data_IF_621243959921
#
_entry.id   IF_621243959921
#
_cell.length_a   1.000
_cell.length_b   1.000
_cell.length_c   1.000
_cell.angle_alpha   90.00
_cell.angle_beta   90.00
_cell.angle_gamma   90.00
#
_symmetry.space_group_name_H-M   'P 1'
#
loop_
_entity.id
_entity.type
_entity.pdbx_description
1 polymer ?
#
# COMPACT_ATOMS: atom_id res chain seq x y z
N UNK A 1 -9.38 24.36 -25.12
CA UNK A 1 -10.08 22.99 -26.32
C UNK A 1 -9.43 23.30 -27.37
N UNK A 2 -9.37 24.15 -28.02
CA UNK A 2 -8.13 24.67 -29.27
C UNK A 2 -7.12 23.99 -29.53
N UNK A 3 -6.29 25.01 -28.50
CA UNK A 3 -4.81 24.66 -28.21
C UNK A 3 -4.89 22.90 -27.24
N UNK A 4 -5.53 22.16 -26.96
CA UNK A 4 -5.56 20.78 -26.36
C UNK A 4 -5.61 20.01 -27.69
N UNK A 5 -6.59 20.15 -28.45
CA UNK A 5 -6.74 19.39 -29.92
C UNK A 5 -5.64 19.84 -30.65
N UNK A 6 -5.20 21.12 -31.14
CA UNK A 6 -3.63 21.05 -31.92
C UNK A 6 -2.27 20.57 -31.02
N UNK A 7 -2.44 20.34 -29.59
CA UNK A 7 -1.18 19.98 -29.06
C UNK A 7 -1.70 18.17 -29.49
N UNK A 8 -2.60 17.53 -29.40
CA UNK A 8 -3.04 15.86 -29.95
C UNK A 8 -2.86 15.97 -31.48
N UNK A 9 -3.19 16.58 -32.38
CA UNK A 9 -2.74 16.47 -33.44
C UNK A 9 -1.58 16.53 -34.27
N UNK A 10 -0.72 17.67 -33.45
CA UNK A 10 0.49 17.52 -33.26
C UNK A 10 1.38 16.48 -33.15
N UNK A 11 0.94 15.80 -32.45
CA UNK A 11 1.45 14.64 -31.43
C UNK A 11 1.50 13.25 -31.65
N UNK A 12 0.74 13.08 -33.39
CA UNK A 12 0.12 11.82 -33.35
C UNK A 12 -0.70 10.78 -32.64
N UNK A 13 -1.22 11.36 -31.63
CA UNK A 13 -1.65 10.19 -30.67
C UNK A 13 -3.26 10.26 -30.46
N UNK A 14 -4.08 11.61 -31.41
CA UNK A 14 -5.25 11.88 -31.24
C UNK A 14 -6.22 10.48 -31.65
N UNK A 15 -5.63 9.77 -32.40
CA UNK A 15 -6.39 8.00 -33.09
C UNK A 15 -6.19 7.41 -32.20
N UNK A 16 -5.18 6.83 -31.03
CA UNK A 16 -5.05 5.99 -30.20
C UNK A 16 -5.82 6.67 -28.79
N UNK A 17 -6.25 7.94 -28.57
CA UNK A 17 -7.03 8.44 -27.16
C UNK A 17 -8.49 8.17 -27.57
N UNK A 18 -8.52 8.44 -29.22
CA UNK A 18 -10.26 8.02 -29.65
C UNK A 18 -10.50 6.42 -29.45
N UNK A 19 -9.38 5.18 -29.93
CA UNK A 19 -9.71 4.35 -29.91
C UNK A 19 -9.60 3.74 -28.15
N UNK A 20 -8.76 4.22 -27.49
CA UNK A 20 -8.93 4.56 -25.93
C UNK A 20 -11.05 5.08 -25.00
N UNK A 21 -11.13 5.91 -26.15
CA UNK A 21 -12.66 6.28 -25.43
C UNK A 21 -14.03 5.34 -25.95
N UNK A 22 -13.21 4.88 -27.23
CA UNK A 22 -14.34 4.04 -27.62
C UNK A 22 -14.54 2.59 -26.98
N UNK A 23 -13.49 2.03 -26.32
CA UNK A 23 -12.73 0.62 -25.50
C UNK A 23 -13.19 0.77 -24.16
N UNK A 24 -13.49 1.89 -23.62
CA UNK A 24 -13.78 2.34 -22.25
C UNK A 24 -14.94 3.25 -22.07
N UNK A 25 -15.90 3.06 -22.37
CA UNK A 25 -17.23 3.67 -22.74
C UNK A 25 -17.56 4.28 -20.90
N UNK A 26 -17.36 3.87 -19.81
CA UNK A 26 -17.21 4.55 -18.59
C UNK A 26 -16.37 5.81 -18.20
N UNK A 27 -15.38 5.84 -19.15
CA UNK A 27 -14.62 6.81 -19.17
C UNK A 27 -15.40 8.25 -19.78
N UNK A 28 -16.31 8.14 -21.00
CA UNK A 28 -16.91 9.18 -22.08
C UNK A 28 -18.56 9.50 -20.47
N UNK A 29 -18.46 8.25 -19.97
CA UNK A 29 -19.70 8.96 -19.06
C UNK A 29 -19.30 9.81 -17.51
N UNK A 30 -17.99 9.81 -17.13
CA UNK A 30 -17.33 10.43 -16.01
C UNK A 30 -16.81 11.67 -16.76
N UNK A 31 -16.10 11.93 -18.07
CA UNK A 31 -15.88 12.65 -19.05
C UNK A 31 -17.26 13.92 -19.04
N UNK A 32 -18.45 13.10 -19.67
CA UNK A 32 -19.66 14.04 -19.76
C UNK A 32 -19.89 14.59 -18.38
N UNK A 33 -20.29 13.88 -17.06
CA UNK A 33 -20.63 14.07 -15.99
C UNK A 33 -19.60 15.17 -15.60
N UNK A 34 -18.12 15.32 -15.32
CA UNK A 34 -17.46 16.61 -14.95
C UNK A 34 -17.37 17.63 -15.98
N UNK A 35 -17.74 17.63 -17.33
CA UNK A 35 -17.85 18.35 -18.00
C UNK A 35 -18.84 19.40 -17.75
N UNK A 36 -20.26 18.46 -17.64
CA UNK A 36 -21.48 19.22 -16.73
C UNK A 36 -21.33 20.25 -15.57
N UNK A 37 -20.63 19.34 -14.86
CA UNK A 37 -20.52 19.74 -13.22
C UNK A 37 -19.55 20.94 -13.54
N UNK A 38 -18.66 21.27 -14.18
CA UNK A 38 -17.58 21.84 -14.76
C UNK A 38 -18.59 23.28 -15.39
N UNK A 39 -19.16 23.12 -16.24
CA UNK A 39 -19.93 24.34 -16.73
C UNK A 39 -20.77 24.62 -15.86
N UNK A 40 -21.65 24.50 -15.73
CA UNK A 40 -22.69 24.15 -14.22
C UNK A 40 -22.07 25.44 -13.06
N UNK A 41 -21.16 24.63 -12.67
CA UNK A 41 -20.14 25.35 -11.75
C UNK A 41 -19.89 26.93 -12.31
N UNK A 42 -19.56 27.44 -13.59
CA UNK A 42 -19.03 28.69 -14.52
C UNK A 42 -20.01 29.15 -14.65
N UNK A 43 -21.19 28.40 -14.73
CA UNK A 43 -22.73 29.54 -14.55
C UNK A 43 -22.99 30.02 -13.39
N UNK A 44 -23.18 29.58 -12.18
CA UNK A 44 -22.48 29.95 -11.29
C UNK A 44 -21.93 30.82 -10.97
N UNK A 45 -20.97 30.90 -11.21
CA UNK A 45 -19.80 31.53 -10.87
C UNK A 45 -20.32 33.12 -11.76
N UNK A 46 -20.24 33.16 -13.14
CA UNK A 46 -21.16 34.34 -13.72
C UNK A 46 -22.32 34.78 -12.78
N UNK A 47 -23.19 34.05 -12.31
CA UNK A 47 -24.29 34.38 -11.81
C UNK A 47 -23.95 35.58 -10.79
N UNK A 48 -23.41 34.90 -9.79
CA UNK A 48 -22.80 35.34 -8.74
C UNK A 48 -22.33 36.80 -9.08
N UNK A 49 -21.38 36.40 -10.07
CA UNK A 49 -20.73 37.94 -10.07
C UNK A 49 -21.35 38.50 -10.95
N UNK A 50 -22.63 38.53 -11.76
CA UNK A 50 -22.82 39.43 -12.21
C UNK A 50 -24.14 40.23 -11.47
N UNK A 51 -24.90 39.10 -10.47
CA UNK A 51 -25.82 39.17 -9.26
C UNK A 51 -25.23 40.44 -8.09
N UNK A 52 -24.14 39.87 -7.67
CA UNK A 52 -23.51 40.41 -6.45
C UNK A 52 -22.48 41.34 -6.54
N UNK A 53 -21.70 41.44 -8.10
CA UNK A 53 -20.11 41.80 -7.98
C UNK A 53 -19.23 40.62 -7.45
N UNK A 54 -17.63 41.61 -8.32
CA UNK A 54 -16.69 40.03 -7.88
C UNK A 54 -16.44 40.25 -6.20
N UNK A 55 -16.92 41.13 -5.66
CA UNK A 55 -16.39 41.24 -4.52
C UNK A 55 -16.89 40.37 -3.56
N UNK A 56 -17.89 39.98 -3.26
CA UNK A 56 -19.06 38.95 -2.51
C UNK A 56 -18.44 37.51 -2.99
N UNK A 57 -18.61 37.87 -4.60
CA UNK A 57 -17.65 36.77 -4.93
C UNK A 57 -16.41 35.68 -3.99
N UNK A 58 -15.68 36.89 -4.06
CA UNK A 58 -14.60 36.18 -3.45
C UNK A 58 -14.70 35.80 -2.15
N UNK A 59 -15.22 37.05 -1.35
CA UNK A 59 -15.81 36.45 -0.25
C UNK A 59 -16.25 35.07 0.44
N UNK A 60 -17.70 35.25 -0.85
CA UNK A 60 -18.57 33.49 -1.08
C UNK A 60 -17.12 32.50 -1.04
N UNK A 61 -16.51 32.63 -2.12
CA UNK A 61 -15.68 31.56 -2.03
C UNK A 61 -14.26 30.75 -0.95
N UNK A 62 -14.17 32.07 -0.59
CA UNK A 62 -12.98 31.93 0.66
C UNK A 62 -14.15 31.22 1.67
N UNK A 63 -14.94 31.68 1.86
CA UNK A 63 -15.61 30.98 3.13
C UNK A 63 -15.91 29.80 3.22
N UNK A 64 -16.45 29.77 1.31
CA UNK A 64 -16.65 27.96 0.95
C UNK A 64 -15.29 27.03 1.21
N UNK A 65 -14.09 27.81 0.61
CA UNK A 65 -12.68 27.12 1.11
C UNK A 65 -12.39 26.74 2.44
N UNK A 66 -12.65 27.87 3.49
CA UNK A 66 -12.69 27.36 4.56
C UNK A 66 -13.65 26.57 5.68
N UNK A 67 -14.57 25.93 5.08
CA UNK A 67 -15.25 25.10 5.10
C UNK A 67 -15.37 23.51 4.45
N UNK A 68 -14.75 23.83 3.71
CA UNK A 68 -14.60 22.54 2.52
C UNK A 68 -13.23 21.70 3.15
N UNK A 69 -12.09 22.24 3.92
CA UNK A 69 -11.25 21.62 4.39
C UNK A 69 -11.65 21.38 5.66
N UNK A 70 -12.44 21.28 6.50
CA UNK A 70 -12.69 20.76 7.86
C UNK A 70 -13.69 20.15 7.37
N UNK A 71 -14.96 20.45 6.69
CA UNK A 71 -15.82 19.22 6.34
C UNK A 71 -15.51 18.13 5.58
N UNK A 72 -13.88 18.20 4.67
CA UNK A 72 -13.38 17.19 4.32
C UNK A 72 -12.51 16.10 5.12
N UNK A 73 -12.38 17.07 6.22
CA UNK A 73 -11.30 16.30 7.37
C UNK A 73 -12.45 15.60 7.91
N UNK A 74 -13.94 15.74 8.11
CA UNK A 74 -14.66 15.35 9.30
C UNK A 74 -15.41 13.64 8.24
N UNK A 75 -15.45 13.83 6.88
CA UNK A 75 -15.96 13.19 6.10
C UNK A 75 -15.20 11.86 5.25
N UNK A 76 -14.07 12.03 5.77
CA UNK A 76 -13.04 11.14 5.30
C UNK A 76 -11.77 11.06 6.28
N UNK A 77 -12.10 11.24 7.69
CA UNK A 77 -11.72 10.56 9.02
C UNK A 77 -9.79 11.22 8.81
N UNK A 78 -9.44 12.25 8.57
CA UNK A 78 -7.93 13.02 8.12
C UNK A 78 -7.86 13.30 9.52
N UNK A 79 -6.39 12.71 10.38
CA UNK A 79 -6.59 13.31 11.76
C UNK A 79 -5.35 14.27 10.79
N UNK A 80 -6.19 15.77 11.36
CA UNK A 80 -5.40 17.16 11.08
C UNK A 80 -4.07 17.26 12.01
N UNK A 81 -2.62 16.85 11.95
CA UNK A 81 -1.52 17.55 12.59
C UNK A 81 -1.69 18.85 12.51
N UNK A 82 -1.95 19.29 14.12
CA UNK A 82 -2.10 20.49 14.00
C UNK A 82 -1.25 21.70 14.26
N UNK A 83 -0.51 22.08 13.21
CA UNK A 83 0.27 23.09 12.95
C UNK A 83 0.02 23.72 11.80
N UNK A 84 -0.75 23.72 10.97
CA UNK A 84 -0.88 25.19 9.76
C UNK A 84 -2.35 25.92 10.32
N UNK A 85 -3.11 25.66 11.59
CA UNK A 85 -4.19 26.72 12.12
C UNK A 85 -3.70 27.68 12.79
N UNK A 86 -1.99 28.07 12.85
CA UNK A 86 -1.08 29.01 14.03
C UNK A 86 -0.54 29.97 12.57
N UNK A 87 -0.93 30.39 11.52
CA UNK A 87 -0.47 31.69 11.12
C UNK A 87 -1.32 32.96 11.22
N UNK A 88 -2.04 32.87 11.72
CA UNK A 88 -2.59 34.75 11.51
C UNK A 88 -2.78 35.20 13.29
N UNK A 89 -1.91 35.29 14.07
CA UNK A 89 -2.03 36.30 14.88
C UNK A 89 -0.93 36.48 15.74
N UNK A 90 -0.32 37.33 16.35
CA UNK A 90 0.87 37.51 16.87
C UNK A 90 0.93 37.24 18.23
N UNK A 91 2.16 37.10 18.70
CA UNK A 91 2.88 37.56 19.70
C UNK A 91 2.76 37.22 21.33
N UNK A 92 4.02 36.60 21.59
CA UNK A 92 5.34 36.75 23.06
C UNK A 92 4.90 35.78 23.84
N UNK A 93 5.76 34.93 24.70
CA UNK A 93 6.15 35.00 25.92
C UNK A 93 5.78 33.24 26.54
N UNK A 94 6.38 33.03 26.96
CA UNK A 94 6.17 31.39 27.95
C UNK A 94 6.02 30.41 26.61
N UNK A 95 7.22 29.57 26.91
CA UNK A 95 7.51 28.52 28.16
C UNK A 95 8.69 28.09 27.94
N UNK A 96 9.48 28.11 29.21
CA UNK A 96 10.75 27.58 29.41
C UNK A 96 10.34 26.69 31.02
N UNK A 97 11.18 25.74 30.84
CA UNK A 97 11.36 24.27 31.58
C UNK A 97 10.66 23.42 31.03
N UNK A 98 11.26 21.65 30.35
CA UNK A 98 11.98 20.89 30.88
C UNK A 98 12.94 20.63 30.14
N UNK A 99 14.33 20.52 29.84
CA UNK A 99 15.58 19.56 29.52
C UNK A 99 16.41 19.47 30.37
N UNK A 100 16.43 17.99 31.13
CA UNK A 100 17.70 17.68 31.89
C UNK A 100 17.37 16.65 32.08
N UNK A 101 18.11 15.41 31.74
CA UNK A 101 19.11 14.05 31.99
C UNK A 101 19.15 13.37 30.53
N UNK A 102 20.58 13.53 30.46
CA UNK A 102 21.56 13.21 30.04
C UNK A 102 21.50 11.67 29.97
N UNK A 103 22.04 11.28 28.55
CA UNK A 103 22.99 10.96 27.92
C UNK A 103 23.57 11.84 26.58
N UNK A 104 24.97 12.28 26.64
CA UNK A 104 25.23 12.35 25.38
C UNK A 104 25.90 11.40 24.56
N UNK A 105 25.66 10.88 23.23
CA UNK A 105 27.01 10.62 22.52
C UNK A 105 26.43 11.29 21.00
N UNK A 106 26.95 11.86 20.10
CA UNK A 106 26.56 12.52 19.19
C UNK A 106 26.08 11.88 18.28
N UNK A 107 24.88 12.48 17.51
CA UNK A 107 24.54 12.13 16.20
C UNK A 107 23.42 13.13 15.76
N UNK A 108 24.57 14.37 15.45
CA UNK A 108 23.90 15.18 14.67
C UNK A 108 24.22 14.69 12.89
N UNK A 109 23.85 13.28 12.85
CA UNK A 109 23.26 13.03 11.37
C UNK A 109 22.07 13.69 10.79
N UNK A 110 22.27 14.82 10.27
CA UNK A 110 21.64 15.16 9.06
C UNK A 110 20.32 14.14 8.70
N UNK A 111 19.44 14.87 8.98
CA UNK A 111 17.53 14.28 8.75
C UNK A 111 17.61 14.40 7.04
N UNK A 112 18.25 13.28 6.76
CA UNK A 112 18.31 13.27 4.80
C UNK A 112 17.56 11.68 4.26
N UNK A 113 16.64 12.87 4.06
CA UNK A 113 15.61 11.61 3.13
C UNK A 113 14.43 10.89 4.16
N UNK A 114 13.76 11.21 4.38
CA UNK A 114 12.51 10.10 5.01
C UNK A 114 12.24 9.68 3.90
N UNK A 115 11.48 8.43 4.13
CA UNK A 115 10.53 7.30 3.26
C UNK A 115 12.14 6.42 2.29
N UNK A 116 11.52 5.14 1.93
CA UNK A 116 11.97 4.25 1.38
C UNK A 116 10.84 3.36 1.00
N UNK A 117 11.15 2.45 -0.17
CA UNK A 117 10.19 1.56 -0.27
C UNK A 117 11.12 0.42 -0.79
N UNK A 118 11.34 -1.07 0.45
CA UNK A 118 12.22 -1.56 0.64
C UNK A 118 11.12 -3.19 0.67
N UNK A 119 12.03 -4.08 0.28
CA UNK A 119 11.90 -5.52 0.57
C UNK A 119 13.03 -6.15 1.63
N UNK A 120 12.02 -7.03 2.45
CA UNK A 120 12.93 -8.08 3.15
C UNK A 120 12.80 -9.27 2.57
N UNK A 121 14.00 -9.49 1.84
CA UNK A 121 14.09 -11.09 1.46
C UNK A 121 14.77 -11.89 3.78
N UNK A 122 14.47 -13.55 3.19
CA UNK A 122 14.88 -14.19 4.60
C UNK A 122 14.01 -15.10 4.51
N UNK A 123 14.61 -16.15 5.12
CA UNK A 123 13.89 -17.43 5.77
C UNK A 123 12.83 -17.12 7.05
N UNK A 124 12.07 -17.68 7.27
CA UNK A 124 10.88 -17.43 8.26
C UNK A 124 12.30 -18.21 9.78
N UNK A 125 11.82 -16.78 10.81
CA UNK A 125 13.00 -16.97 11.68
C UNK A 125 14.22 -15.95 11.59
N UNK A 126 14.46 -15.54 10.52
CA UNK A 126 15.40 -14.70 10.21
C UNK A 126 15.45 -13.49 10.92
N UNK A 127 14.49 -13.33 11.48
CA UNK A 127 14.16 -11.63 11.92
C UNK A 127 13.90 -10.90 11.16
N UNK A 128 13.38 -10.66 10.16
CA UNK A 128 12.53 -9.78 9.55
C UNK A 128 11.66 -8.95 10.13
N UNK A 129 10.79 -9.70 10.58
CA UNK A 129 9.50 -8.52 11.79
C UNK A 129 9.73 -7.95 12.46
N UNK A 130 11.23 -7.80 13.26
CA UNK A 130 12.06 -7.20 14.23
C UNK A 130 12.30 -6.04 13.50
N UNK A 131 13.20 -6.29 12.18
CA UNK A 131 14.04 -5.72 11.35
C UNK A 131 12.77 -4.46 10.59
N UNK A 132 12.11 -5.24 10.09
CA UNK A 132 10.76 -4.20 9.51
C UNK A 132 10.39 -3.64 10.53
N UNK A 133 9.96 -3.35 11.58
CA UNK A 133 9.27 -2.35 12.51
C UNK A 133 10.34 -1.34 12.84
N UNK A 134 11.65 -1.30 13.17
CA UNK A 134 13.00 -0.66 13.41
C UNK A 134 12.79 -0.19 12.10
N UNK A 135 13.03 -0.13 10.80
CA UNK A 135 12.98 0.26 9.64
C UNK A 135 11.80 1.20 9.53
N UNK A 136 10.45 0.91 9.50
CA UNK A 136 9.22 1.57 9.04
C UNK A 136 9.16 2.56 10.17
N UNK A 137 9.72 2.73 11.25
CA UNK A 137 10.11 3.55 11.99
C UNK A 137 10.93 4.50 11.74
N UNK A 138 11.88 3.82 11.81
CA UNK A 138 13.42 4.99 10.75
C UNK A 138 13.00 5.80 9.63
N UNK A 139 11.95 5.14 8.55
CA UNK A 139 11.88 5.75 7.59
C UNK A 139 10.56 6.32 7.32
N UNK A 140 9.63 6.28 8.35
CA UNK A 140 8.62 7.09 8.45
C UNK A 140 7.50 6.31 7.25
N UNK A 141 7.75 4.93 6.93
CA UNK A 141 6.89 4.01 5.81
C UNK A 141 5.84 3.32 6.59
N UNK A 142 5.08 2.55 5.56
CA UNK A 142 4.47 1.49 5.89
C UNK A 142 4.67 0.62 6.29
N UNK A 143 4.46 -0.53 6.77
CA UNK A 143 5.11 -1.76 6.65
C UNK A 143 3.80 -3.11 6.48
N UNK A 144 4.23 -3.56 5.10
CA UNK A 144 3.13 -4.23 4.42
C UNK A 144 3.40 -5.98 4.67
N UNK A 145 3.26 -6.51 5.61
CA UNK A 145 3.11 -7.78 5.92
C UNK A 145 2.50 -9.11 5.07
N UNK A 146 2.68 -9.66 4.05
CA UNK A 146 1.39 -10.66 3.52
C UNK A 146 1.29 -11.55 4.76
N UNK A 147 1.81 -12.39 5.84
CA UNK A 147 1.83 -12.93 6.73
C UNK A 147 0.70 -12.29 7.44
N UNK A 148 1.24 -11.86 7.44
CA UNK A 148 -0.43 -10.52 8.82
C UNK A 148 -1.49 -10.29 7.94
N UNK A 149 -1.74 -9.89 6.90
CA UNK A 149 -2.03 -9.60 6.04
C UNK A 149 -3.24 -10.49 5.67
N UNK A 150 -3.12 -11.88 5.38
CA UNK A 150 -3.38 -13.23 5.14
C UNK A 150 -4.12 -13.98 6.25
N UNK A 151 -2.91 -13.76 7.37
CA UNK A 151 -3.37 -14.07 8.85
C UNK A 151 -5.20 -13.39 9.14
N UNK A 152 -4.89 -11.67 8.81
CA UNK A 152 -6.21 -11.36 8.96
C UNK A 152 -7.34 -11.60 8.30
N UNK A 153 -7.31 -11.95 6.92
CA UNK A 153 -8.31 -12.40 5.51
C UNK A 153 -8.90 -13.93 6.45
N UNK A 154 -7.79 -14.17 7.12
CA UNK A 154 -8.63 -16.33 7.93
C UNK A 154 -9.59 -15.53 9.17
N UNK A 155 -9.78 -14.57 9.22
CA UNK A 155 -10.60 -14.37 10.73
C UNK A 155 -12.02 -13.92 9.58
N UNK A 156 -12.19 -13.33 8.73
CA UNK A 156 -13.28 -13.16 8.18
C UNK A 156 -14.03 -14.56 7.73
N UNK A 157 -15.24 -14.54 8.61
CA UNK A 157 -16.06 -15.88 8.51
C UNK A 157 -16.93 -15.68 7.56
N UNK A 158 -16.65 -14.24 6.24
CA UNK A 158 -18.13 -14.34 5.71
C UNK A 158 -17.88 -14.77 4.00
N UNK A 159 -16.78 -15.35 3.93
CA UNK A 159 -16.45 -15.85 2.62
C UNK A 159 -15.13 -17.24 3.09
N UNK A 160 -16.07 -17.67 2.07
CA UNK A 160 -15.50 -19.37 2.29
C UNK A 160 -13.76 -19.48 1.91
N UNK A 161 -13.30 -18.95 1.36
CA UNK A 161 -11.77 -18.53 1.26
C UNK A 161 -10.63 -18.36 2.61
N UNK A 162 -11.63 -17.55 3.65
CA UNK A 162 -10.72 -17.31 4.79
C UNK A 162 -10.55 -18.88 5.51
N UNK A 163 -11.01 -20.01 5.22
CA UNK A 163 -10.49 -21.40 5.46
C UNK A 163 -9.43 -22.24 4.80
N UNK A 164 -9.91 -21.65 3.57
CA UNK A 164 -8.78 -22.47 2.53
C UNK A 164 -7.42 -21.71 2.51
N UNK A 165 -7.05 -20.38 2.89
CA UNK A 165 -6.32 -19.36 3.38
C UNK A 165 -5.49 -20.04 4.36
N UNK A 166 -6.10 -20.21 5.80
CA UNK A 166 -5.74 -21.16 6.90
C UNK A 166 -5.13 -22.46 6.88
N UNK A 167 -5.70 -22.99 5.73
CA UNK A 167 -5.08 -24.21 5.89
C UNK A 167 -4.21 -24.75 4.56
N UNK A 168 -3.83 -23.83 3.98
CA UNK A 168 -2.41 -23.38 3.33
C UNK A 168 -1.45 -23.05 3.92
N UNK A 169 -1.98 -22.32 4.66
CA UNK A 169 -0.30 -21.47 5.81
C UNK A 169 -0.48 -22.53 6.81
N UNK A 170 -1.21 -23.48 7.26
CA UNK A 170 -0.82 -24.72 8.42
C UNK A 170 -0.12 -25.42 7.70
N UNK A 171 -0.40 -25.77 6.34
CA UNK A 171 0.49 -26.67 5.84
C UNK A 171 2.18 -26.00 5.08
N UNK A 172 1.90 -24.92 5.58
CA UNK A 172 3.42 -24.49 5.35
C UNK A 172 3.47 -23.73 3.37
N UNK A 173 2.68 -23.66 2.96
CA UNK A 173 2.23 -23.59 1.27
C UNK A 173 2.22 -21.68 1.23
N UNK A 174 2.39 -21.36 0.05
CA UNK A 174 2.15 -20.48 -0.63
C UNK A 174 0.30 -20.20 -0.79
N UNK A 175 -0.29 -18.68 -0.71
CA UNK A 175 -1.27 -18.75 -1.00
C UNK A 175 -1.39 -18.11 -2.45
N UNK A 176 -2.62 -18.36 -3.11
CA UNK A 176 -2.42 -18.33 -4.47
C UNK A 176 -1.90 -16.67 -4.48
N UNK A 177 -1.45 -16.30 -5.74
CA UNK A 177 -0.57 -14.64 -6.11
C UNK A 177 -1.87 -14.02 -6.19
N UNK A 178 -2.60 -14.07 -7.56
CA UNK A 178 -3.88 -13.09 -7.19
C UNK A 178 -4.52 -12.53 -6.54
N UNK A 179 -4.47 -13.54 -5.24
CA UNK A 179 -5.34 -13.14 -3.91
C UNK A 179 -4.21 -11.80 -2.73
N UNK A 180 -2.72 -12.60 -2.69
CA UNK A 180 -1.97 -11.64 -2.31
C UNK A 180 -1.64 -10.48 -2.78
N UNK A 181 -1.81 -10.46 -4.57
CA UNK A 181 -1.32 -9.47 -5.29
C UNK A 181 -2.41 -8.35 -4.93
N UNK A 182 -3.64 -8.46 -4.81
CA UNK A 182 -4.81 -8.08 -4.43
C UNK A 182 -4.98 -7.14 -2.83
N UNK A 183 -4.27 -7.93 -2.10
CA UNK A 183 -3.90 -7.52 -0.64
C UNK A 183 -3.04 -6.08 -0.73
N UNK A 184 -1.92 -6.57 -1.36
CA UNK A 184 -0.84 -5.66 -1.43
C UNK A 184 -1.13 -4.58 -2.26
N UNK A 185 -1.49 -4.42 -3.30
CA UNK A 185 -2.16 -3.69 -4.16
C UNK A 185 -3.54 -2.77 -2.92
N UNK A 186 -4.48 -2.95 -2.64
CA UNK A 186 -4.96 -2.34 -1.28
C UNK A 186 -4.23 -1.67 -0.33
N UNK A 187 -3.22 -2.39 -0.13
CA UNK A 187 -2.63 -1.75 1.25
C UNK A 187 -1.31 -0.89 0.91
N UNK A 188 -1.22 -0.83 -0.04
CA UNK A 188 -0.33 0.69 -1.32
C UNK A 188 -1.11 1.67 -0.77
N UNK A 189 -2.63 1.53 -0.76
CA UNK A 189 -3.06 2.67 -1.21
C UNK A 189 -3.69 3.56 0.22
N UNK A 190 -3.18 2.92 1.51
CA UNK A 190 -3.35 3.58 2.52
C UNK A 190 -2.64 4.64 2.86
N UNK A 191 -2.80 5.94 3.70
CA UNK A 191 -1.90 7.31 3.91
C UNK A 191 -0.76 6.91 4.45
N UNK A 192 -0.43 6.17 5.13
CA UNK A 192 0.64 5.80 5.62
C UNK A 192 1.62 5.12 4.98
N UNK A 193 1.42 4.18 3.67
CA UNK A 193 2.21 4.02 2.51
C UNK A 193 2.71 5.20 1.68
N UNK A 194 2.52 6.39 1.77
CA UNK A 194 2.86 7.97 1.34
C UNK A 194 4.34 7.90 1.19
N UNK A 195 4.90 7.99 2.50
CA UNK A 195 6.24 8.23 2.17
C UNK A 195 7.31 7.16 1.82
N UNK A 196 6.12 5.61 1.61
CA UNK A 196 7.05 4.98 1.36
C UNK A 196 6.79 3.31 2.02
N UNK A 197 7.29 2.30 1.63
CA UNK A 197 6.80 1.13 2.26
C UNK A 197 7.68 0.11 2.23
N UNK A 198 7.49 -0.66 3.39
CA UNK A 198 8.66 -2.03 3.29
C UNK A 198 7.36 -3.23 3.52
N UNK A 199 8.05 -4.20 2.23
CA UNK A 199 7.43 -5.48 2.30
C UNK A 199 8.29 -6.53 3.24
N UNK A 200 7.48 -7.23 4.02
CA UNK A 200 7.76 -8.51 4.83
C UNK A 200 7.28 -9.35 4.41
N UNK A 201 7.65 -10.42 3.68
CA UNK A 201 7.55 -11.94 3.09
C UNK A 201 7.08 -11.72 2.14
N UNK A 202 6.89 -10.39 0.79
CA UNK A 202 6.64 -10.38 -0.22
C UNK A 202 8.04 -9.69 -0.68
N UNK A 203 8.06 -9.75 -2.58
CA UNK A 203 7.98 -11.04 -3.05
C UNK A 203 8.70 -12.26 -2.13
N UNK A 204 7.66 -13.85 -3.04
CA UNK A 204 8.53 -15.38 -2.78
C UNK A 204 8.51 -15.63 -4.03
N UNK A 205 8.25 -15.55 -4.61
CA UNK A 205 8.72 -15.68 -6.30
C UNK A 205 9.45 -15.26 -7.11
N UNK A 206 9.94 -15.61 -8.08
CA UNK A 206 10.04 -14.62 -9.75
C UNK A 206 8.74 -13.38 -10.21
N UNK A 207 7.87 -14.93 -9.99
CA UNK A 207 6.67 -14.31 -11.10
C UNK A 207 5.80 -12.99 -9.85
N UNK A 208 5.70 -13.59 -8.80
CA UNK A 208 5.59 -12.06 -7.68
C UNK A 208 6.36 -11.17 -7.74
N UNK A 209 7.95 -10.98 -8.07
CA UNK A 209 8.41 -10.24 -8.21
C UNK A 209 8.00 -9.48 -9.38
N UNK A 210 8.14 -9.66 -10.46
CA UNK A 210 7.95 -9.05 -11.53
C UNK A 210 6.17 -8.72 -11.82
N UNK A 211 4.97 -9.24 -11.42
CA UNK A 211 3.86 -8.51 -10.80
C UNK A 211 4.16 -7.32 -9.87
N UNK A 212 5.08 -7.24 -8.98
CA UNK A 212 5.29 -6.34 -8.30
C UNK A 212 6.12 -5.00 -8.91
N UNK A 213 6.90 -5.10 -9.32
CA UNK A 213 7.51 -4.16 -10.70
C UNK A 213 6.77 -3.62 -11.58
N UNK A 214 5.64 -4.47 -12.04
CA UNK A 214 4.59 -3.83 -12.64
C UNK A 214 3.77 -2.84 -12.20
N UNK A 215 3.26 -3.48 -10.99
CA UNK A 215 2.23 -2.88 -10.03
C UNK A 215 3.11 -1.08 -9.57
N UNK A 216 4.25 -1.36 -8.99
CA UNK A 216 4.60 -0.34 -8.47
C UNK A 216 5.22 0.69 -9.84
N UNK A 217 5.38 0.31 -11.47
CA UNK A 217 5.93 0.87 -12.55
C UNK A 217 4.50 1.81 -12.87
N UNK A 218 3.12 1.32 -12.70
CA UNK A 218 1.83 2.00 -13.10
C UNK A 218 1.89 3.23 -11.92
N UNK A 219 2.50 2.89 -10.85
CA UNK A 219 2.22 4.11 -9.44
C UNK A 219 3.34 5.27 -9.91
N UNK A 220 4.23 4.95 -10.93
CA UNK A 220 4.90 5.25 -11.16
C UNK A 220 6.31 5.60 -9.30
N UNK A 221 6.36 4.46 -8.67
CA UNK A 221 6.83 4.12 -7.57
C UNK A 221 7.87 2.78 -8.17
N UNK A 222 9.38 2.79 -7.03
CA UNK A 222 10.51 1.78 -7.58
C UNK A 222 10.68 1.24 -6.30
N UNK A 223 11.19 -0.37 -6.21
CA UNK A 223 11.92 -0.58 -5.16
C UNK A 223 13.32 0.26 -4.93
N UNK A 224 13.46 0.82 -4.04
CA UNK A 224 14.56 1.14 -3.44
C UNK A 224 16.08 0.22 -2.82
N UNK A 225 15.77 -0.57 -2.25
CA UNK A 225 16.49 -2.04 -1.51
C UNK A 225 15.73 -3.08 -1.45
N UNK A 226 16.63 -3.85 -1.23
CA UNK A 226 16.20 -5.02 -0.71
C UNK A 226 17.44 -5.86 0.16
N UNK A 227 16.83 -6.08 1.59
CA UNK A 227 17.82 -6.56 2.23
C UNK A 227 17.42 -8.19 2.55
N UNK A 228 18.71 -9.09 2.17
CA UNK A 228 18.37 -10.77 2.04
C UNK A 228 18.69 -10.51 3.97
N UNK A 229 18.41 -11.59 4.71
CA UNK A 229 18.65 -12.04 6.23
C UNK A 229 18.92 -13.41 5.94
N UNK A 230 20.48 -13.29 5.64
CA UNK A 230 20.83 -14.74 5.87
C UNK A 230 21.60 -14.65 7.37
N UNK A 231 20.68 -16.91 7.08
CA UNK A 231 21.00 -17.31 8.43
C UNK A 231 20.60 -19.09 8.04
N UNK A 232 22.10 -19.87 8.77
CA UNK A 232 21.63 -21.14 8.76
C UNK A 232 20.43 -21.66 9.41
N UNK A 233 20.00 -23.00 8.69
CA UNK A 233 18.66 -23.52 8.65
C UNK A 233 18.25 -24.07 10.41
N UNK A 234 19.38 -24.66 10.83
CA UNK A 234 19.72 -25.44 12.51
C UNK A 234 19.29 -23.80 13.61
N UNK A 235 19.96 -22.65 13.01
CA UNK A 235 19.22 -21.94 14.04
C UNK A 235 17.97 -21.08 13.88
N UNK A 236 17.30 -21.22 12.83
CA UNK A 236 15.57 -21.03 12.45
C UNK A 236 14.50 -21.50 13.39
N UNK A 237 15.18 -23.22 13.69
CA UNK A 237 14.36 -23.99 14.54
C UNK A 237 14.23 -23.58 15.41
N UNK A 238 15.23 -23.21 16.64
CA UNK A 238 15.10 -22.55 17.75
C UNK A 238 14.62 -21.29 17.35
N UNK A 239 14.78 -20.10 16.81
CA UNK A 239 14.45 -19.07 16.71
C UNK A 239 12.44 -19.29 16.63
N UNK A 240 12.07 -19.95 15.49
CA UNK A 240 10.35 -20.23 15.65
C UNK A 240 9.69 -20.96 17.21
N UNK A 241 10.81 -22.08 17.11
CA UNK A 241 9.84 -22.93 18.00
C UNK A 241 9.41 -22.14 19.46
N UNK A 242 10.83 -21.17 19.56
CA UNK A 242 10.33 -19.89 21.17
C UNK A 242 9.84 -18.71 20.49
N UNK A 243 8.80 -18.59 19.72
CA UNK A 243 8.54 -17.25 19.71
C UNK A 243 7.28 -16.98 19.99
N UNK A 244 7.24 -16.08 20.70
CA UNK A 244 5.67 -15.56 21.57
C UNK A 244 5.62 -14.06 20.51
N UNK A 245 3.91 -14.23 20.88
CA UNK A 245 3.21 -12.97 19.89
C UNK A 245 2.36 -12.04 20.42
N UNK A 246 2.57 -10.85 20.76
CA UNK A 246 1.27 -10.38 20.89
C UNK A 246 0.09 -9.86 19.95
N UNK A 247 -1.00 -10.68 19.90
CA UNK A 247 -2.40 -10.60 19.34
C UNK A 247 -2.75 -9.29 18.67
N UNK A 248 -2.65 -8.41 19.27
CA UNK A 248 -3.52 -7.18 19.35
C UNK A 248 -2.41 -6.02 18.73
N UNK A 249 -1.36 -6.72 19.25
CA UNK A 249 -0.48 -4.89 18.41
C UNK A 249 0.96 -5.57 17.22
N UNK A 250 0.67 -6.87 17.49
CA UNK A 250 1.66 -7.88 16.44
C UNK A 250 3.24 -7.59 16.88
N UNK A 251 3.50 -7.11 18.14
CA UNK A 251 4.51 -7.01 18.68
C UNK A 251 5.40 -8.68 18.64
N UNK A 252 6.79 -8.79 18.99
CA UNK A 252 7.40 -9.89 18.56
C UNK A 252 8.40 -10.65 19.74
N UNK A 253 8.27 -11.35 20.76
CA UNK A 253 9.21 -12.31 21.60
C UNK A 253 9.47 -12.92 21.46
N UNK A 254 10.23 -13.78 22.29
CA UNK A 254 11.50 -15.27 21.74
C UNK A 254 11.74 -15.55 23.31
N UNK A 255 11.27 -16.52 23.90
CA UNK A 255 11.72 -17.20 25.49
C UNK A 255 13.56 -17.30 25.98
N UNK A 256 14.13 -17.43 24.79
CA UNK A 256 15.60 -16.96 25.02
C UNK A 256 16.24 -15.70 24.49
N UNK A 257 16.05 -15.72 23.14
CA UNK A 257 16.98 -14.34 22.62
C UNK A 257 16.13 -12.54 22.51
N UNK A 258 14.98 -12.72 23.42
CA UNK A 258 14.49 -11.75 23.37
C UNK A 258 12.98 -12.03 24.39
N UNK A 259 13.24 -12.21 25.92
CA UNK A 259 12.39 -12.61 26.63
C UNK A 259 11.20 -11.52 27.39
N UNK A 260 9.96 -11.82 27.42
CA UNK A 260 8.98 -10.57 28.18
C UNK A 260 10.07 -10.40 29.19
N UNK A 261 9.30 -9.24 29.91
CA UNK A 261 9.54 -8.96 31.17
C UNK A 261 8.87 -9.57 32.54
N UNK A 262 7.80 -9.87 31.81
CA UNK A 262 7.03 -10.97 32.64
C UNK A 262 6.91 -11.85 31.89
N UNK A 263 6.93 -13.43 32.09
CA UNK A 263 6.29 -14.26 31.50
C UNK A 263 4.69 -14.68 30.68
N UNK A 264 4.99 -14.70 29.53
CA UNK A 264 3.54 -14.89 28.49
C UNK A 264 2.88 -13.39 28.62
N UNK A 265 3.52 -12.34 28.83
CA UNK A 265 2.71 -11.20 29.04
C UNK A 265 3.78 -10.16 27.82
N UNK A 266 2.91 -9.19 27.62
CA UNK A 266 3.39 -8.26 26.46
C UNK A 266 3.79 -7.17 27.56
N UNK A 267 5.10 -6.55 26.92
CA UNK A 267 6.05 -5.31 28.46
C UNK A 267 5.08 -4.40 27.64
N UNK A 268 4.30 -3.66 26.98
CA UNK A 268 3.70 -2.23 26.83
C UNK A 268 2.42 -2.65 27.48
N UNK A 269 1.12 -3.28 26.76
CA UNK A 269 -0.36 -3.43 27.43
C UNK A 269 -0.21 -4.67 28.95
N UNK A 270 0.76 -5.37 28.90
CA UNK A 270 0.51 -6.64 29.89
C UNK A 270 -0.62 -7.30 29.90
N UNK A 271 -0.98 -7.36 28.55
CA UNK A 271 -1.51 -8.47 28.06
C UNK A 271 -1.31 -9.76 27.51
N UNK A 272 -1.97 -10.97 27.76
CA UNK A 272 -1.09 -12.67 27.43
C UNK A 272 -0.25 -12.26 25.86
N UNK A 273 0.58 -12.67 25.85
CA UNK A 273 1.55 -13.67 24.71
C UNK A 273 1.00 -14.73 23.72
N UNK A 274 0.42 -15.31 22.85
CA UNK A 274 0.39 -16.38 22.30
C UNK A 274 1.36 -17.05 21.56
N UNK A 275 1.44 -17.96 21.23
CA UNK A 275 2.07 -19.26 20.10
C UNK A 275 1.19 -19.00 19.08
N UNK A 276 2.35 -18.26 17.64
CA UNK A 276 1.40 -18.90 16.65
C UNK A 276 0.66 -20.91 16.17
N UNK A 277 -0.10 -20.76 15.85
CA UNK A 277 -0.45 -22.41 15.48
C UNK A 277 -0.08 -22.96 14.06
N UNK A 278 0.94 -22.40 13.55
CA UNK A 278 1.89 -22.64 12.22
C UNK A 278 3.20 -22.76 12.93
N UNK A 279 3.78 -22.50 13.85
CA UNK A 279 5.53 -22.31 14.50
C UNK A 279 5.35 -24.11 14.73
N UNK A 280 4.98 -24.53 13.63
CA UNK A 280 5.69 -26.41 14.35
C UNK A 280 6.68 -26.13 13.41
N UNK A 281 7.40 -27.94 14.10
CA UNK A 281 8.81 -28.44 13.47
C UNK A 281 8.28 -28.50 12.03
N UNK A 282 7.18 -29.28 11.73
CA UNK A 282 6.17 -30.03 10.14
C UNK A 282 6.42 -28.56 9.50
N UNK A 283 5.23 -27.55 10.31
CA UNK A 283 5.22 -26.42 9.13
C UNK A 283 6.37 -25.59 9.05
N UNK A 284 7.57 -25.91 9.81
CA UNK A 284 8.99 -24.97 9.45
C UNK A 284 9.14 -25.58 8.57
N UNK A 285 9.99 -27.17 8.12
CA UNK A 285 10.40 -27.83 7.86
C UNK A 285 9.94 -27.48 6.56
N UNK A 286 8.53 -27.44 5.98
CA UNK A 286 7.53 -27.24 4.71
C UNK A 286 8.15 -25.91 4.33
N UNK A 287 7.99 -24.50 5.29
CA UNK A 287 8.35 -23.55 4.82
C UNK A 287 9.81 -23.17 3.93
N UNK A 288 10.76 -23.92 5.46
CA UNK A 288 12.17 -23.93 4.76
C UNK A 288 12.52 -24.60 3.26
N UNK A 289 11.59 -25.84 2.91
CA UNK A 289 12.11 -26.23 1.73
C UNK A 289 11.26 -25.03 0.56
N UNK A 290 10.27 -24.92 0.59
CA UNK A 290 9.26 -23.97 0.01
C UNK A 290 10.38 -22.37 -0.03
N UNK A 291 11.05 -21.86 0.91
CA UNK A 291 11.52 -21.18 0.55
C UNK A 291 12.85 -21.02 0.28
N UNK A 292 13.26 -22.67 -0.02
CA UNK A 292 14.89 -22.51 -1.07
C UNK A 292 14.54 -22.62 -2.22
N UNK A 293 13.01 -23.27 -2.13
CA UNK A 293 12.69 -23.63 -4.00
C UNK A 293 12.69 -22.66 -4.82
N UNK A 294 11.55 -21.55 -3.63
CA UNK A 294 10.93 -20.45 -4.95
C UNK A 294 11.58 -19.21 -4.23
N UNK A 295 11.71 -18.86 -3.17
CA UNK A 295 12.82 -17.70 -2.74
C UNK A 295 13.85 -17.40 -3.00
N UNK A 296 14.71 -18.15 -2.73
CA UNK A 296 16.30 -17.89 -3.03
C UNK A 296 16.65 -17.40 -3.86
N UNK A 297 15.94 -18.24 -5.37
CA UNK A 297 16.14 -17.80 -7.04
C UNK A 297 15.62 -15.96 -6.77
N UNK A 298 15.09 -15.51 -6.14
CA UNK A 298 14.62 -13.98 -6.07
C UNK A 298 15.75 -13.22 -5.75
N UNK A 299 16.75 -13.84 -4.88
CA UNK A 299 17.89 -13.18 -4.42
C UNK A 299 18.39 -12.92 -5.72
N UNK A 300 18.91 -13.70 -6.48
CA UNK A 300 19.11 -13.47 -8.05
C UNK A 300 18.75 -12.67 -8.71
N UNK A 301 17.53 -12.19 -8.77
CA UNK A 301 16.70 -11.61 -9.95
C UNK A 301 16.76 -10.15 -9.09
N UNK A 302 16.61 -9.78 -7.82
CA UNK A 302 17.36 -8.13 -7.50
C UNK A 302 18.46 -8.05 -7.36
N UNK A 303 19.61 -8.97 -7.11
CA UNK A 303 20.85 -8.86 -7.62
C UNK A 303 21.61 -8.47 -8.58
N UNK A 304 20.61 -8.73 -9.70
CA UNK A 304 20.99 -8.83 -11.10
C UNK A 304 20.45 -6.94 -11.66
N UNK A 305 19.56 -6.41 -10.90
CA UNK A 305 18.84 -5.27 -10.57
C UNK A 305 19.87 -4.19 -9.98
N UNK A 306 21.00 -4.94 -9.19
CA UNK A 306 22.04 -3.74 -8.14
C UNK A 306 21.21 -3.32 -7.01
N UNK A 307 20.18 -3.77 -6.67
CA UNK A 307 19.39 -3.09 -5.37
C UNK A 307 18.83 -4.21 -4.45
N UNK A 308 20.31 -5.37 -4.58
CA UNK A 308 20.39 -6.13 -3.44
C UNK A 308 21.27 -5.98 -2.59
N UNK A 309 21.13 -6.50 -1.17
CA UNK A 309 22.49 -6.67 -0.23
C UNK A 309 21.76 -7.56 0.64
N UNK A 310 22.95 -8.39 1.16
CA UNK A 310 22.68 -9.53 1.93
C UNK A 310 23.50 -8.85 3.57
N UNK A 311 22.74 -9.30 4.73
CA UNK A 311 23.07 -9.27 5.90
C UNK A 311 23.00 -10.52 6.93
N UNK A 312 23.97 -10.53 7.69
CA UNK A 312 24.30 -12.01 8.36
C UNK A 312 23.51 -11.50 9.74
N UNK A 313 22.16 -12.41 9.73
CA UNK A 313 20.99 -12.25 10.65
C UNK A 313 21.35 -13.20 11.85
N UNK A 314 22.59 -13.68 12.07
CA UNK A 314 23.15 -14.24 13.51
C UNK A 314 23.53 -13.65 14.32
N UNK A 315 23.75 -12.29 14.13
CA UNK A 315 24.53 -11.43 14.58
C UNK A 315 23.25 -10.24 15.87
N UNK A 316 23.57 -9.42 16.80
CA UNK A 316 22.60 -9.25 17.45
C UNK A 316 21.91 -8.01 16.88
N UNK A 317 20.49 -7.87 17.48
CA UNK A 317 19.18 -7.24 16.92
C UNK A 317 20.01 -5.99 16.89
N UNK A 318 20.65 -5.10 17.43
CA UNK A 318 20.88 -3.63 17.14
C UNK A 318 21.73 -3.35 16.43
N UNK A 319 22.97 -4.60 16.00
CA UNK A 319 24.03 -4.55 14.95
C UNK A 319 23.06 -4.37 13.33
N UNK A 320 22.95 -5.86 13.43
CA UNK A 320 21.52 -6.02 11.99
C UNK A 320 20.75 -4.49 11.98
N UNK A 321 20.45 -4.23 12.88
CA UNK A 321 19.41 -2.51 12.54
C UNK A 321 20.46 -1.37 11.86
N UNK A 322 21.52 -1.13 12.22
CA UNK A 322 22.59 -0.52 12.22
C UNK A 322 23.37 -1.00 10.60
N UNK A 323 23.37 -1.84 10.58
CA UNK A 323 23.91 -2.24 9.13
C UNK A 323 22.64 -2.28 7.71
N UNK A 324 21.80 -2.94 8.41
CA UNK A 324 19.85 -2.42 7.40
C UNK A 324 19.97 -1.39 6.91
N UNK A 325 20.44 -0.01 7.94
CA UNK A 325 19.94 1.35 7.74
C UNK A 325 21.09 1.72 6.90
N UNK A 326 22.57 1.41 7.41
CA UNK A 326 23.77 1.58 6.49
C UNK A 326 23.19 1.49 4.57
N UNK A 327 22.91 0.15 4.92
CA UNK A 327 22.83 -0.21 3.44
C UNK A 327 21.85 0.36 2.98
N UNK A 328 19.92 0.78 3.21
CA UNK A 328 19.55 1.32 2.55
C UNK A 328 20.10 2.51 2.19
N UNK A 329 20.54 3.41 3.03
CA UNK A 329 20.86 4.41 2.65
C UNK A 329 22.03 5.02 1.15
N UNK A 330 22.88 3.47 1.68
CA UNK A 330 23.54 3.16 0.45
C UNK A 330 22.73 3.00 -0.86
N UNK A 331 22.21 2.45 -0.87
CA UNK A 331 21.55 1.72 -2.08
C UNK A 331 20.42 2.86 -2.40
N UNK A 332 19.81 3.76 -1.73
CA UNK A 332 19.30 4.57 -1.87
C UNK A 332 19.87 5.96 -2.41
N UNK A 333 21.40 6.46 -2.54
CA UNK A 333 21.88 7.35 -3.39
C UNK A 333 22.49 6.67 -4.80
N UNK A 334 22.34 5.08 -5.22
CA UNK A 334 22.73 4.75 -6.02
C UNK A 334 21.80 5.20 -7.68
N UNK A 335 22.17 5.73 -8.78
CA UNK A 335 21.57 5.95 -9.86
C UNK A 335 20.57 4.53 -10.32
N UNK A 336 19.33 5.36 -10.30
CA UNK A 336 18.43 4.06 -10.20
C UNK A 336 17.92 3.33 -11.36
N UNK A 337 18.08 1.70 -11.10
CA UNK A 337 17.80 0.75 -11.83
C UNK A 337 16.60 1.13 -12.62
N UNK A 338 16.29 0.91 -14.07
CA UNK A 338 15.41 1.25 -14.94
C UNK A 338 14.80 -0.17 -15.07
N UNK A 339 13.82 -0.83 -14.74
CA UNK A 339 13.29 -1.79 -15.06
C UNK A 339 13.32 -2.33 -16.74
N UNK A 340 14.15 -2.79 -17.05
CA UNK A 340 13.90 -2.80 -19.00
C UNK A 340 12.43 -3.36 -19.60
N UNK A 341 11.89 -2.96 -20.41
CA UNK A 341 10.56 -3.24 -21.14
C UNK A 341 11.34 -4.42 -22.28
N UNK A 342 11.19 -5.66 -21.60
CA UNK A 342 11.78 -6.93 -22.33
C UNK A 342 10.02 -7.39 -22.35
N UNK A 343 9.68 -7.56 -23.50
CA UNK A 343 9.13 -8.68 -24.72
C UNK A 343 8.86 -9.69 -24.21
N UNK A 344 7.06 -9.73 -24.06
CA UNK A 344 6.89 -10.91 -24.04
C UNK A 344 7.28 -11.70 -25.39
N UNK A 345 8.27 -12.47 -25.76
CA UNK A 345 7.93 -13.11 -27.04
C UNK A 345 7.62 -14.53 -26.61
N UNK A 346 5.98 -14.63 -27.30
CA UNK A 346 5.37 -16.00 -27.00
C UNK A 346 6.23 -16.71 -27.41
N UNK A 347 6.62 -18.01 -27.39
CA UNK A 347 7.00 -19.09 -28.34
C UNK A 347 5.80 -19.67 -28.60
N UNK A 348 5.07 -19.65 -30.37
CA UNK A 348 4.21 -20.00 -30.32
C UNK A 348 4.68 -21.83 -30.62
N UNK A 349 4.31 -22.50 -30.14
CA UNK A 349 4.64 -24.52 -30.53
C UNK A 349 2.79 -25.34 -30.63
N UNK A 350 2.66 -25.09 -31.67
CA UNK A 350 1.85 -25.41 -32.40
C UNK A 350 1.26 -27.46 -31.85
N UNK A 351 0.24 -27.20 -31.16
CA UNK A 351 -0.41 -28.86 -31.00
C UNK A 351 -2.05 -29.01 -30.90
N UNK A 352 -2.41 -28.92 -32.06
CA UNK A 352 -3.65 -29.08 -32.48
C UNK A 352 -4.32 -30.39 -31.48
N UNK A 353 -5.30 -30.68 -30.81
CA UNK A 353 -6.19 -31.47 -30.70
C UNK A 353 -7.39 -30.94 -30.20
N UNK A 354 -8.16 -31.17 -30.67
CA UNK A 354 -9.53 -30.51 -30.78
C UNK A 354 -11.07 -30.89 -30.01
N UNK A 355 -11.38 -30.91 -28.99
CA UNK A 355 -12.83 -31.54 -28.41
C UNK A 355 -13.49 -30.32 -27.85
N UNK A 356 -14.81 -29.82 -28.49
CA UNK A 356 -16.01 -29.57 -27.98
C UNK A 356 -16.43 -28.50 -26.82
N UNK A 357 -16.88 -27.25 -27.83
CA UNK A 357 -17.57 -26.44 -26.82
C UNK A 357 -18.65 -27.08 -26.00
N UNK A 358 -18.91 -26.55 -24.45
CA UNK A 358 -20.27 -25.91 -24.14
C UNK A 358 -20.45 -24.53 -23.68
N UNK A 359 -21.61 -23.96 -23.84
CA UNK A 359 -21.68 -22.63 -23.37
C UNK A 359 -22.53 -22.78 -21.92
N UNK A 360 -21.94 -21.89 -20.81
CA UNK A 360 -22.92 -21.64 -19.83
C UNK A 360 -22.69 -19.71 -19.45
N UNK A 361 -23.57 -19.19 -20.17
CA UNK A 361 -24.01 -18.13 -19.84
C UNK A 361 -24.88 -17.94 -18.35
N UNK A 362 -24.48 -17.20 -17.53
CA UNK A 362 -25.54 -16.59 -16.62
C UNK A 362 -25.00 -15.95 -15.37
N UNK A 363 -25.18 -14.36 -15.79
CA UNK A 363 -25.77 -13.50 -14.95
C UNK A 363 -24.66 -12.74 -13.73
N UNK A 364 -23.93 -12.00 -14.13
CA UNK A 364 -23.90 -10.79 -12.48
C UNK A 364 -24.27 -9.92 -13.01
N UNK A 365 -24.55 -9.06 -14.58
CA UNK A 365 -24.55 -7.76 -14.87
C UNK A 365 -26.25 -7.47 -14.29
N UNK A 366 -27.18 -7.89 -13.79
CA UNK A 366 -28.08 -7.26 -13.15
C UNK A 366 -28.71 -7.27 -12.39
N UNK A 367 -27.45 -6.99 -11.09
CA UNK A 367 -27.60 -6.47 -9.97
C UNK A 367 -27.41 -5.15 -9.11
N UNK A 368 -25.88 -4.67 -10.29
CA UNK A 368 -25.33 -3.32 -10.40
C UNK A 368 -26.27 -2.19 -10.81
N UNK A 369 -26.90 -2.40 -12.43
CA UNK A 369 -27.89 -1.81 -13.02
C UNK A 369 -28.66 -0.96 -12.30
N UNK A 370 -29.72 -2.54 -11.61
CA UNK A 370 -31.16 -1.75 -10.71
C UNK A 370 -30.63 -1.15 -9.25
N UNK A 371 -29.31 -0.92 -8.86
CA UNK A 371 -29.28 -0.36 -8.13
C UNK A 371 -29.03 1.77 -8.38
N UNK A 372 -27.72 1.29 -9.68
CA UNK A 372 -27.89 2.94 -10.31
C UNK A 372 -29.06 3.38 -10.37
N UNK A 373 -29.95 3.01 -11.28
CA UNK A 373 -31.55 3.08 -11.73
C UNK A 373 -32.28 3.77 -11.04
N UNK A 374 -32.22 3.02 -9.72
CA UNK A 374 -32.89 3.36 -8.49
C UNK A 374 -32.34 5.49 -8.34
N UNK A 375 -31.01 5.16 -7.66
CA UNK A 375 -30.60 6.59 -7.31
C UNK A 375 -30.60 7.78 -8.61
N UNK A 376 -30.33 7.29 -9.64
CA UNK A 376 -30.90 8.16 -10.70
C UNK A 376 -32.17 8.88 -10.68
N UNK A 377 -33.34 7.78 -10.64
CA UNK A 377 -34.92 8.51 -10.73
C UNK A 377 -34.82 9.13 -9.42
N UNK A 378 -35.04 8.60 -8.16
CA UNK A 378 -34.46 9.68 -7.16
C UNK A 378 -34.21 11.00 -7.30
N UNK A 379 -32.80 11.14 -7.87
CA UNK A 379 -32.35 12.80 -8.13
C UNK A 379 -33.06 13.36 -9.36
N UNK A 380 -33.59 12.29 -10.22
CA UNK A 380 -34.16 12.95 -11.47
C UNK A 380 -35.73 13.68 -10.97
N UNK A 381 -36.23 12.70 -9.68
CA UNK A 381 -37.60 13.27 -9.39
C UNK A 381 -37.39 14.39 -8.39
N UNK A 382 -36.25 14.62 -7.46
CA UNK A 382 -35.75 15.39 -6.89
C UNK A 382 -35.60 17.22 -7.76
N UNK A 383 -35.17 16.94 -8.64
CA UNK A 383 -34.53 17.85 -9.47
C UNK A 383 -35.83 18.65 -10.26
N UNK A 384 -36.50 17.67 -10.78
CA UNK A 384 -37.87 17.97 -11.31
C UNK A 384 -39.09 18.81 -10.59
N UNK A 385 -38.98 18.33 -9.31
CA UNK A 385 -39.92 19.20 -8.61
C UNK A 385 -39.29 20.17 -8.14
N UNK A 386 -38.17 20.54 -8.01
CA UNK A 386 -37.89 21.65 -7.48
C UNK A 386 -37.38 22.39 -9.13
N UNK A 387 -37.45 22.10 -10.04
CA UNK A 387 -37.82 23.05 -11.14
C UNK A 387 -39.20 23.23 -11.40
N UNK A 388 -39.99 22.54 -11.17
CA UNK A 388 -41.47 22.53 -11.08
C UNK A 388 -41.99 23.66 -10.33
N UNK A 389 -41.85 23.96 -8.95
CA UNK A 389 -42.04 24.83 -7.64
C UNK A 389 -41.31 26.34 -8.21
N UNK A 390 -40.25 26.38 -9.12
CA UNK A 390 -39.78 27.89 -9.42
C UNK A 390 -40.02 27.83 -10.78
N UNK A 391 -41.47 27.10 -11.67
CA UNK A 391 -41.94 27.74 -12.91
C UNK A 391 -40.72 27.81 -13.71
N UNK A 392 -39.42 27.01 -13.99
CA UNK A 392 -39.09 26.52 -14.69
C UNK A 392 -38.53 25.93 -15.96
N UNK A 393 -39.51 24.90 -15.12
CA UNK A 393 -40.24 23.73 -16.48
C UNK A 393 -41.36 23.19 -16.01
#
# INVERSE_FOLDING_TARGET
>A
MVLTCSSLILSDTLLECILFMQRHQSFLIHAFATSICSSVRQLFIFSTIEEFGPVIFTIIMTIWQAFSIPLSCLFYDHHLSCLIMASSSMSKTEIHKQKQSTSKDGDNQKKTDLGANIILIGAPGSGKGTQSAQLAERYQICQISTGDLLRQATQDKTSGEGEKIRRIMESGGLVDDEIVMSLIDKSLNKPECRNGFLFDGFPRTIYQGEQLEQLLQSRQKRIDAVLEYAIEDNLLKRRILGRLIHKSSGRTYHEEFNPPKESMKDDKTGETLERRSDDTNETLTARLSTYHKQTTPLIDFYRQRNIHRSIDATQKVDDVSKQSIKIVDYLRKQPTYKPSTSTIQQTETDDTLTVKSKSITTNQRDVETNRLSNNFLFIYNAVTSVLRDRGII
#
